data_IF_067965182915
#
_entry.id   IF_067965182915
#
_cell.length_a   1.000
_cell.length_b   1.000
_cell.length_c   1.000
_cell.angle_alpha   90.00
_cell.angle_beta   90.00
_cell.angle_gamma   90.00
#
_symmetry.space_group_name_H-M   'P 1'
#
loop_
_entity.id
_entity.type
_entity.pdbx_description
1 polymer ?
#
# COMPACT_ATOMS: atom_id res chain seq x y z
N UNK A 1 -6.16 30.12 39.31
CA UNK A 1 -6.39 30.20 38.04
C UNK A 1 -7.85 29.09 37.44
N UNK A 2 -8.56 29.24 36.57
CA UNK A 2 -9.21 28.00 36.28
C UNK A 2 -8.99 27.59 35.62
N UNK A 3 -9.54 25.88 35.84
CA UNK A 3 -9.19 24.98 34.61
C UNK A 3 -9.54 25.50 33.48
N UNK A 4 -9.06 25.45 32.36
CA UNK A 4 -9.87 25.83 30.82
C UNK A 4 -10.54 24.99 30.45
N UNK A 5 -11.69 25.52 29.79
CA UNK A 5 -12.94 24.51 29.59
C UNK A 5 -12.39 23.53 28.52
N UNK A 6 -13.06 22.22 29.29
CA UNK A 6 -12.92 21.35 28.19
C UNK A 6 -13.76 21.02 27.05
N UNK A 7 -14.47 21.63 26.86
CA UNK A 7 -15.71 21.81 25.56
C UNK A 7 -15.08 22.71 24.51
N UNK A 8 -15.41 22.14 23.39
CA UNK A 8 -15.43 23.65 22.35
C UNK A 8 -17.03 23.73 22.08
N UNK A 9 -17.62 24.54 22.64
CA UNK A 9 -19.04 24.75 22.54
C UNK A 9 -19.59 26.08 21.44
N UNK A 10 -18.04 26.52 20.77
CA UNK A 10 -19.10 26.83 19.12
C UNK A 10 -19.12 26.20 18.14
N UNK A 11 -18.89 24.65 18.05
CA UNK A 11 -19.01 24.31 16.98
C UNK A 11 -20.41 24.28 16.38
N UNK A 12 -21.08 23.71 17.33
CA UNK A 12 -22.68 23.84 17.40
C UNK A 12 -23.30 25.11 17.32
N UNK A 13 -22.76 26.02 17.29
CA UNK A 13 -22.85 27.23 16.77
C UNK A 13 -23.05 27.43 15.37
N UNK A 14 -22.32 27.18 14.59
CA UNK A 14 -21.73 27.15 12.98
C UNK A 14 -23.08 26.52 12.28
N UNK A 15 -23.54 27.69 11.38
CA UNK A 15 -24.49 27.13 10.06
C UNK A 15 -24.14 25.49 9.49
N UNK A 16 -24.99 24.69 9.22
CA UNK A 16 -25.36 23.10 9.25
C UNK A 16 -24.09 23.45 7.75
N UNK A 17 -24.21 24.51 7.05
CA UNK A 17 -23.26 24.44 5.72
C UNK A 17 -21.84 23.77 6.74
N UNK A 18 -21.41 25.07 7.61
CA UNK A 18 -19.87 25.22 8.06
C UNK A 18 -19.41 23.96 8.52
N UNK A 19 -20.75 23.13 9.39
CA UNK A 19 -20.30 22.09 10.06
C UNK A 19 -20.08 21.09 9.48
N UNK A 20 -20.70 20.84 8.25
CA UNK A 20 -20.55 19.84 7.29
C UNK A 20 -18.87 19.65 6.11
N UNK A 21 -19.14 21.17 6.23
CA UNK A 21 -17.73 21.39 5.26
C UNK A 21 -16.52 20.73 6.39
N UNK A 22 -16.40 21.31 7.52
CA UNK A 22 -15.52 20.95 8.65
C UNK A 22 -15.38 19.58 8.54
N UNK A 23 -16.61 18.57 8.50
CA UNK A 23 -16.23 17.46 8.51
C UNK A 23 -15.57 16.96 7.09
N UNK A 24 -16.01 17.23 6.14
CA UNK A 24 -15.42 16.99 5.10
C UNK A 24 -13.99 17.00 5.04
N UNK A 25 -13.29 18.26 5.59
CA UNK A 25 -11.98 18.89 5.71
C UNK A 25 -11.32 18.16 6.44
N UNK A 26 -12.39 17.73 7.56
CA UNK A 26 -11.30 17.19 8.71
C UNK A 26 -10.70 15.50 8.27
N UNK A 27 -11.52 14.88 7.40
CA UNK A 27 -10.93 13.74 6.69
C UNK A 27 -9.11 13.61 6.21
N UNK A 28 -8.09 13.12 6.43
CA UNK A 28 -7.02 13.00 6.64
C UNK A 28 -6.38 11.93 5.12
N UNK A 29 -5.81 11.89 4.55
CA UNK A 29 -4.76 10.72 3.94
C UNK A 29 -4.75 10.18 4.98
N UNK A 30 -4.62 8.79 4.92
CA UNK A 30 -3.34 7.65 6.05
C UNK A 30 -3.37 6.28 5.05
N UNK A 31 -2.74 5.81 6.35
CA UNK A 31 -2.04 4.25 5.21
C UNK A 31 -3.10 3.44 6.22
N UNK A 32 -3.59 2.69 4.88
CA UNK A 32 -4.45 1.63 5.79
C UNK A 32 -3.88 0.04 5.59
N UNK A 33 -3.21 -0.83 6.83
CA UNK A 33 -2.12 -1.99 6.07
C UNK A 33 -3.39 -2.54 6.28
N UNK A 34 -3.55 -4.01 5.43
CA UNK A 34 -4.19 -4.53 5.20
C UNK A 34 -3.84 -6.35 4.59
N UNK A 35 -3.96 -6.89 5.50
CA UNK A 35 -3.57 -8.25 5.85
C UNK A 35 -4.68 -9.69 5.52
N UNK A 36 -4.26 -10.68 4.33
CA UNK A 36 -4.97 -11.17 4.26
C UNK A 36 -5.10 -12.77 4.82
N UNK A 37 -5.75 -13.51 5.70
CA UNK A 37 -5.57 -14.32 6.52
C UNK A 37 -5.96 -14.85 5.64
N UNK A 38 -5.33 -16.08 5.17
CA UNK A 38 -5.61 -17.51 3.80
C UNK A 38 -6.29 -18.73 5.29
N UNK A 39 -6.23 -18.96 6.42
CA UNK A 39 -6.62 -20.12 7.05
C UNK A 39 -8.14 -19.57 7.50
N UNK A 40 -8.33 -18.20 8.15
CA UNK A 40 -9.78 -17.83 8.32
C UNK A 40 -10.69 -17.27 6.49
N UNK A 41 -9.85 -17.52 5.45
CA UNK A 41 -10.40 -16.78 4.28
C UNK A 41 -11.02 -14.92 5.05
N UNK A 42 -10.40 -14.35 5.12
CA UNK A 42 -10.46 -13.06 6.07
C UNK A 42 -9.69 -12.11 6.09
N UNK A 43 -9.65 -10.72 5.27
CA UNK A 43 -8.24 -9.61 5.52
C UNK A 43 -9.48 -9.00 6.89
N UNK A 44 -7.63 -8.49 7.40
CA UNK A 44 -7.68 -8.01 8.77
C UNK A 44 -7.01 -6.84 8.20
N UNK A 45 -7.04 -5.77 9.51
CA UNK A 45 -6.12 -4.14 9.57
C UNK A 45 -6.02 -4.12 10.97
N UNK A 46 -4.68 -3.36 11.34
CA UNK A 46 -4.28 -3.10 12.17
C UNK A 46 -4.41 -1.28 12.08
N UNK A 47 -5.10 -0.92 11.42
CA UNK A 47 -5.40 0.88 11.12
C UNK A 47 -6.42 1.13 11.77
N UNK A 48 -6.23 2.13 12.52
CA UNK A 48 -7.65 2.66 13.34
C UNK A 48 -8.49 3.11 12.45
N UNK A 49 -10.28 3.09 12.75
CA UNK A 49 -11.22 3.88 11.82
C UNK A 49 -10.82 4.90 11.60
N UNK A 50 -11.20 5.80 10.42
CA UNK A 50 -11.30 7.54 10.85
C UNK A 50 -11.97 7.76 11.58
N UNK A 51 -11.09 8.83 12.31
CA UNK A 51 -11.89 10.03 13.44
C UNK A 51 -13.27 10.16 13.28
N UNK A 52 -13.51 10.68 11.99
CA UNK A 52 -14.64 11.28 11.74
C UNK A 52 -16.03 10.21 11.92
N UNK A 53 -15.46 8.75 11.70
CA UNK A 53 -16.76 7.73 12.01
C UNK A 53 -17.35 7.74 13.39
N UNK A 54 -16.34 8.01 14.44
CA UNK A 54 -16.44 8.11 15.54
C UNK A 54 -16.33 9.40 16.82
N UNK A 55 -16.66 10.67 15.62
CA UNK A 55 -16.38 11.92 16.87
C UNK A 55 -18.14 11.58 17.16
N UNK A 56 -18.87 11.79 16.25
CA UNK A 56 -20.25 12.20 16.71
C UNK A 56 -21.04 11.91 15.15
N UNK A 57 -22.35 11.95 16.09
CA UNK A 57 -23.34 11.47 14.87
C UNK A 57 -23.40 11.93 13.01
N UNK A 58 -23.50 13.61 13.90
CA UNK A 58 -23.36 13.98 12.31
C UNK A 58 -21.99 13.95 11.39
N UNK A 59 -20.81 13.91 12.24
CA UNK A 59 -19.23 13.68 11.77
C UNK A 59 -19.72 11.75 11.15
N UNK A 60 -20.08 10.77 11.56
CA UNK A 60 -20.00 9.70 11.19
C UNK A 60 -20.95 9.59 10.07
N UNK A 61 -22.60 10.23 9.80
CA UNK A 61 -23.36 10.75 8.46
C UNK A 61 -22.09 10.86 7.41
N UNK A 62 -21.71 12.39 7.73
CA UNK A 62 -20.54 12.42 6.45
C UNK A 62 -19.49 11.44 6.26
N UNK A 63 -18.80 10.92 6.93
CA UNK A 63 -17.54 10.33 7.02
C UNK A 63 -17.89 8.69 6.27
N UNK A 64 -19.17 8.35 6.47
CA UNK A 64 -20.29 6.99 5.85
C UNK A 64 -20.07 7.56 3.97
N UNK A 65 -20.37 8.30 3.93
CA UNK A 65 -20.35 9.03 2.24
C UNK A 65 -19.34 8.68 1.44
N UNK A 66 -18.07 8.89 2.32
CA UNK A 66 -16.41 8.07 1.39
C UNK A 66 -16.45 7.44 1.60
N UNK A 67 -15.89 7.07 3.22
CA UNK A 67 -15.47 5.45 3.60
C UNK A 67 -16.58 4.33 3.42
N UNK A 68 -16.08 3.67 2.98
CA UNK A 68 -16.93 2.21 2.86
C UNK A 68 -15.87 0.90 3.34
N UNK A 69 -16.90 -0.03 3.69
CA UNK A 69 -16.08 -1.26 3.65
C UNK A 69 -15.64 -1.97 3.00
N UNK A 70 -14.37 -2.57 2.36
CA UNK A 70 -13.85 -2.75 1.73
C UNK A 70 -13.17 -4.16 2.12
N UNK A 71 -12.36 -4.47 1.22
CA UNK A 71 -11.61 -6.14 1.31
C UNK A 71 -12.13 -7.22 2.03
N UNK A 72 -13.43 -7.72 1.39
CA UNK A 72 -14.38 -8.67 1.91
C UNK A 72 -13.28 -9.57 0.98
N UNK A 73 -13.91 -11.21 1.36
CA UNK A 73 -13.76 -12.21 0.62
C UNK A 73 -14.60 -13.45 0.29
N UNK A 74 -14.51 -14.50 -0.18
CA UNK A 74 -15.56 -15.02 -0.36
C UNK A 74 -16.01 -15.94 0.97
N UNK A 75 -15.84 -15.97 1.88
CA UNK A 75 -16.48 -16.22 3.11
C UNK A 75 -16.64 -14.75 4.23
N UNK A 76 -16.10 -13.85 3.97
CA UNK A 76 -16.39 -12.22 4.69
C UNK A 76 -16.60 -11.56 4.03
N UNK A 77 -17.64 -11.18 4.73
CA UNK A 77 -18.31 -9.50 4.01
C UNK A 77 -16.83 -8.20 4.30
N UNK A 78 -16.66 -7.24 3.44
CA UNK A 78 -15.98 -6.03 3.78
C UNK A 78 -15.99 -5.54 5.33
N UNK A 79 -14.89 -5.59 5.91
CA UNK A 79 -15.35 -4.74 7.30
C UNK A 79 -14.11 -3.74 7.86
N UNK A 80 -13.36 -3.06 6.97
CA UNK A 80 -11.96 -2.13 6.97
C UNK A 80 -12.63 -0.77 6.15
N UNK A 81 -13.12 -0.35 6.83
CA UNK A 81 -13.02 1.30 6.59
C UNK A 81 -11.85 1.41 5.03
N UNK A 82 -12.47 1.67 4.31
CA UNK A 82 -11.50 2.35 3.11
C UNK A 82 -12.24 3.21 2.28
N UNK A 83 -11.38 4.75 1.86
CA UNK A 83 -11.16 5.43 1.33
C UNK A 83 -10.65 5.41 0.02
N UNK A 84 -10.79 5.18 -1.15
CA UNK A 84 -9.99 5.42 -2.05
C UNK A 84 -9.02 6.59 -2.77
N UNK A 85 -9.44 7.62 -2.47
CA UNK A 85 -8.92 8.91 -2.68
C UNK A 85 -8.43 9.70 -1.19
N UNK A 86 -7.92 9.39 -0.39
CA UNK A 86 -7.65 9.18 0.62
C UNK A 86 -6.71 8.25 1.57
N UNK A 87 -7.10 7.03 1.33
CA UNK A 87 -6.24 5.99 1.72
C UNK A 87 -4.92 5.43 0.72
N UNK A 88 -4.06 5.00 1.24
CA UNK A 88 -3.12 3.94 1.06
C UNK A 88 -3.51 2.92 1.30
N UNK A 89 -3.71 1.62 0.36
CA UNK A 89 -3.60 0.52 0.73
C UNK A 89 -1.97 -0.19 1.58
N UNK A 90 -1.95 -0.72 2.21
CA UNK A 90 -0.47 -1.02 2.02
C UNK A 90 -0.22 -2.78 2.84
N UNK A 91 0.21 -3.24 1.51
CA UNK A 91 0.70 -4.83 2.04
C UNK A 91 1.89 -5.46 2.81
N UNK A 92 1.71 -5.03 3.68
CA UNK A 92 3.12 -5.13 4.54
C UNK A 92 3.34 -6.91 4.38
N UNK A 93 4.50 -7.17 4.12
CA UNK A 93 5.28 -8.53 3.91
C UNK A 93 4.88 -9.21 5.35
N UNK A 94 4.43 -10.81 5.22
CA UNK A 94 4.34 -11.22 6.26
C UNK A 94 5.49 -11.51 6.87
N UNK A 95 6.28 -11.63 8.28
CA UNK A 95 7.49 -12.06 9.14
C UNK A 95 8.38 -12.64 8.46
N UNK A 96 8.83 -13.61 9.04
CA UNK A 96 9.96 -14.34 8.45
C UNK A 96 9.99 -15.54 7.63
N UNK A 97 9.06 -15.72 6.64
CA UNK A 97 8.57 -16.81 5.86
C UNK A 97 8.59 -15.90 4.43
N UNK A 98 7.84 -14.38 4.66
CA UNK A 98 8.27 -13.59 3.50
C UNK A 98 6.59 -14.00 2.92
N UNK A 99 6.38 -13.38 1.73
CA UNK A 99 5.15 -13.50 1.26
C UNK A 99 4.98 -14.87 0.64
N UNK A 100 3.54 -15.64 0.62
CA UNK A 100 2.95 -16.79 0.66
C UNK A 100 2.37 -16.45 -0.98
N UNK A 101 1.76 -17.60 -1.18
CA UNK A 101 0.96 -18.02 -2.91
C UNK A 101 -0.34 -16.89 -2.39
N UNK A 102 -0.71 -16.54 -1.26
CA UNK A 102 -2.06 -15.58 -1.41
C UNK A 102 -1.58 -14.22 -1.66
N UNK A 103 -0.47 -13.85 -1.62
CA UNK A 103 0.21 -12.63 -2.01
C UNK A 103 0.02 -12.59 -3.74
N UNK A 104 0.59 -13.84 -4.09
CA UNK A 104 0.09 -13.42 -5.76
C UNK A 104 -1.43 -13.36 -6.18
N UNK A 105 -2.34 -14.36 -5.44
CA UNK A 105 -3.60 -14.67 -5.79
C UNK A 105 -4.74 -13.55 -4.77
N UNK A 106 -4.01 -12.14 -4.40
CA UNK A 106 -4.98 -11.62 -3.73
C UNK A 106 -5.78 -11.13 -3.97
N UNK A 107 -5.94 -10.34 -5.53
CA UNK A 107 -6.91 -9.39 -6.04
C UNK A 107 -7.96 -10.71 -6.64
N UNK A 108 -7.90 -12.09 -6.83
CA UNK A 108 -8.70 -12.93 -6.93
C UNK A 108 -9.61 -13.68 -5.42
N UNK A 109 -8.69 -13.81 -4.60
CA UNK A 109 -9.29 -13.62 -2.93
C UNK A 109 -9.79 -12.40 -2.28
N UNK A 110 -9.88 -11.29 -2.43
CA UNK A 110 -10.02 -10.43 -2.00
C UNK A 110 -11.04 -9.14 -3.54
N UNK A 111 -11.92 -8.58 -2.74
CA UNK A 111 -12.72 -7.74 -3.00
C UNK A 111 -12.39 -6.55 -3.25
N UNK A 112 -13.16 -5.48 -4.11
CA UNK A 112 -12.72 -3.90 -3.60
C UNK A 112 -11.37 -3.44 -4.13
N UNK A 113 -10.32 -4.63 -4.80
CA UNK A 113 -8.92 -4.42 -4.88
C UNK A 113 -8.73 -3.22 -6.47
N UNK A 114 -9.76 -3.40 -7.14
CA UNK A 114 -10.00 -2.52 -8.40
C UNK A 114 -10.59 -1.26 -8.05
N UNK A 115 -10.75 -0.93 -6.90
CA UNK A 115 -10.85 0.68 -6.13
C UNK A 115 -9.67 1.21 -5.68
N UNK A 116 -8.69 0.28 -5.36
CA UNK A 116 -7.07 0.84 -4.96
C UNK A 116 -6.71 1.74 -5.97
N UNK A 117 -6.27 3.13 -5.64
CA UNK A 117 -5.95 3.85 -6.47
C UNK A 117 -4.10 4.28 -5.69
N UNK A 118 -4.27 4.15 -4.61
CA UNK A 118 -2.30 4.28 -4.23
C UNK A 118 -2.02 3.30 -3.39
N UNK A 119 -0.85 2.61 -3.58
CA UNK A 119 -0.20 0.97 -3.09
C UNK A 119 0.80 1.31 -2.90
N UNK A 120 1.27 0.64 -1.35
CA UNK A 120 1.94 0.39 -0.53
C UNK A 120 2.56 -1.06 -0.60
N UNK A 121 3.96 -1.42 -0.61
CA UNK A 121 4.63 -2.55 -0.77
C UNK A 121 5.81 -2.51 0.18
N UNK A 122 5.95 -3.49 0.48
CA UNK A 122 7.57 -3.48 1.25
C UNK A 122 8.63 -3.53 0.02
N UNK A 123 9.49 -2.70 -0.01
CA UNK A 123 10.88 -3.54 -0.76
C UNK A 123 11.74 -4.34 -0.30
N UNK A 124 11.52 -5.67 -1.43
CA UNK A 124 12.21 -6.50 -0.61
C UNK A 124 13.71 -7.14 -1.48
N UNK A 125 14.99 -6.93 -1.28
CA UNK A 125 16.44 -7.43 -1.58
C UNK A 125 16.19 -8.55 -2.21
N UNK A 126 16.67 -8.79 -3.46
CA UNK A 126 16.79 -10.62 -3.77
C UNK A 126 17.66 -11.58 -3.24
N UNK A 127 18.87 -10.88 -1.66
CA UNK A 127 19.33 -11.20 -1.08
C UNK A 127 19.19 -12.04 -0.18
N UNK A 128 17.94 -11.47 0.22
CA UNK A 128 17.02 -11.55 1.62
C UNK A 128 15.63 -12.16 1.27
N UNK A 129 15.31 -12.28 -0.05
CA UNK A 129 14.03 -13.06 -0.57
C UNK A 129 14.45 -14.50 -0.28
N UNK A 130 13.19 -15.15 0.05
CA UNK A 130 13.61 -16.67 0.14
C UNK A 130 13.30 -17.30 -1.46
N UNK A 131 13.53 -18.61 -1.68
CA UNK A 131 13.30 -19.48 -2.81
C UNK A 131 11.99 -19.51 -2.93
N UNK A 132 11.10 -19.93 -1.89
CA UNK A 132 9.73 -19.99 -2.29
C UNK A 132 8.76 -18.85 -2.13
N UNK A 133 9.15 -17.55 -2.08
CA UNK A 133 8.34 -16.64 -2.40
C UNK A 133 8.28 -16.00 -3.68
N UNK A 134 7.16 -17.29 -4.39
CA UNK A 134 6.44 -17.12 -5.64
C UNK A 134 6.15 -16.16 -6.13
N UNK A 135 6.29 -15.23 -5.27
CA UNK A 135 5.88 -13.40 -6.06
C UNK A 135 6.78 -12.73 -6.07
N UNK A 136 6.88 -11.55 -7.14
CA UNK A 136 7.22 -10.64 -7.16
C UNK A 136 7.04 -9.49 -7.43
N UNK A 137 7.45 -8.29 -7.39
CA UNK A 137 7.03 -6.83 -6.62
C UNK A 137 5.56 -6.46 -7.83
N UNK A 138 6.47 -6.98 -9.14
CA UNK A 138 5.60 -6.83 -9.95
C UNK A 138 4.09 -7.38 -10.21
N UNK A 139 3.60 -8.33 -9.93
CA UNK A 139 2.78 -8.66 -9.93
C UNK A 139 1.30 -8.30 -9.31
N UNK A 140 1.97 -8.04 -7.72
CA UNK A 140 0.95 -6.91 -6.58
C UNK A 140 0.51 -5.90 -7.52
N UNK A 141 1.47 -5.30 -8.44
CA UNK A 141 1.47 -4.03 -8.85
C UNK A 141 0.33 -3.66 -9.70
N UNK A 142 0.33 -5.06 -10.76
CA UNK A 142 -0.60 -5.35 -11.86
C UNK A 142 -2.03 -5.82 -11.11
N UNK A 143 -1.79 -6.32 -10.15
CA UNK A 143 -3.00 -6.86 -9.47
C UNK A 143 -3.97 -6.04 -8.70
N UNK A 144 -3.66 -4.55 -8.78
CA UNK A 144 -4.31 -3.21 -8.68
C UNK A 144 -4.31 -2.62 -9.63
N UNK A 145 -5.55 -2.50 -10.63
CA UNK A 145 -5.64 -2.52 -12.19
C UNK A 145 -5.66 -0.50 -12.39
N UNK A 146 -6.34 -0.17 -10.96
CA UNK A 146 -6.72 1.26 -11.03
C UNK A 146 -5.35 2.13 -9.91
N UNK A 147 -4.48 1.16 -9.78
CA UNK A 147 -3.04 2.09 -9.17
C UNK A 147 -2.22 3.25 -10.36
N UNK A 148 -2.49 4.50 -9.20
CA UNK A 148 -1.74 5.61 -10.08
C UNK A 148 -0.25 5.26 -9.59
N UNK A 149 0.13 5.10 -8.23
CA UNK A 149 1.17 5.64 -7.35
C UNK A 149 1.52 3.99 -6.61
N UNK A 150 2.34 3.98 -6.62
CA UNK A 150 3.51 2.79 -5.78
C UNK A 150 4.42 3.12 -4.91
N UNK A 151 4.13 2.95 -3.71
CA UNK A 151 5.05 3.25 -2.20
C UNK A 151 5.82 1.80 -1.96
N UNK A 152 7.16 2.10 -2.77
CA UNK A 152 8.16 0.98 -1.87
C UNK A 152 8.41 1.09 -0.72
N UNK A 153 8.45 0.55 0.04
CA UNK A 153 8.40 0.97 1.61
C UNK A 153 10.24 0.23 2.05
N UNK A 154 10.66 1.03 2.79
CA UNK A 154 12.09 0.59 2.58
C UNK A 154 11.83 0.31 4.17
N UNK A 155 13.07 -0.53 4.63
CA UNK A 155 13.42 -0.11 6.32
C UNK A 155 12.04 -0.53 7.31
N UNK A 156 11.19 -1.00 6.24
CA UNK A 156 10.25 -1.64 7.26
C UNK A 156 10.86 -2.55 8.30
N UNK A 157 11.02 -2.54 9.71
CA UNK A 157 11.15 -3.44 10.78
C UNK A 157 10.02 -4.20 10.50
N UNK A 158 10.56 -5.68 10.12
CA UNK A 158 9.59 -6.69 9.55
C UNK A 158 8.62 -7.31 11.05
N UNK A 159 7.57 -6.07 10.77
CA UNK A 159 7.32 -6.63 12.20
C UNK A 159 6.39 -7.61 12.72
N UNK A 160 7.33 -8.35 13.25
CA UNK A 160 6.72 -9.69 14.04
C UNK A 160 5.24 -9.91 14.59
N UNK A 161 4.41 -10.68 13.87
CA UNK A 161 3.35 -10.75 14.03
C UNK A 161 2.29 -9.38 13.66
N UNK A 162 1.35 -9.68 13.33
CA UNK A 162 0.00 -9.26 13.74
C UNK A 162 -0.41 -9.79 15.42
N UNK A 163 0.40 -8.65 15.92
CA UNK A 163 -0.24 -8.44 17.50
C UNK A 163 -2.01 -7.89 17.53
N UNK A 164 -2.90 -8.95 17.21
CA UNK A 164 -4.41 -9.12 17.36
C UNK A 164 -4.86 -7.97 18.37
N UNK A 165 -4.98 -6.84 18.21
CA UNK A 165 -5.98 -5.96 19.29
C UNK A 165 -4.82 -4.75 19.25
N UNK A 166 -3.60 -4.41 19.10
CA UNK A 166 -3.08 -3.82 18.59
C UNK A 166 -3.12 -2.48 17.58
N UNK A 167 -3.98 -1.59 17.90
CA UNK A 167 -4.43 -0.74 16.90
C UNK A 167 -3.26 0.65 16.75
N UNK A 168 -2.57 0.54 15.35
CA UNK A 168 -1.39 1.54 15.22
C UNK A 168 -1.79 2.65 13.97
N UNK A 169 -1.06 3.80 14.27
CA UNK A 169 -0.86 4.57 12.94
C UNK A 169 0.48 4.60 12.29
N UNK A 170 -0.10 4.69 10.96
CA UNK A 170 1.53 3.83 9.94
C UNK A 170 1.56 5.36 9.08
N UNK A 171 2.39 5.89 9.02
CA UNK A 171 2.62 7.11 7.74
C UNK A 171 4.08 6.37 6.77
N UNK A 172 3.37 7.06 5.97
CA UNK A 172 4.88 6.98 4.94
C UNK A 172 5.37 8.00 4.88
N UNK A 173 6.37 8.26 5.49
CA UNK A 173 7.40 9.33 4.86
C UNK A 173 8.45 9.30 4.00
N UNK A 174 9.48 10.10 3.15
CA UNK A 174 10.30 10.36 2.27
C UNK A 174 11.88 9.56 3.42
N UNK A 175 12.47 8.88 2.99
CA UNK A 175 13.03 8.08 3.61
C UNK A 175 14.15 8.88 3.89
N UNK A 176 15.08 8.89 4.83
CA UNK A 176 16.21 9.99 5.45
C UNK A 176 17.22 8.96 5.16
N UNK A 177 17.74 9.17 4.11
CA UNK A 177 18.61 8.51 3.09
C UNK A 177 19.74 9.63 2.63
N UNK A 178 21.00 9.72 2.67
CA UNK A 178 22.08 10.29 1.89
C UNK A 178 21.85 10.09 0.26
N UNK A 179 22.15 11.21 -0.43
CA UNK A 179 21.90 10.97 -1.75
C UNK A 179 23.14 9.69 -2.34
N UNK A 180 23.84 9.48 -2.12
CA UNK A 180 24.58 8.63 -2.45
C UNK A 180 23.92 7.29 -2.31
N UNK A 181 23.19 6.88 -1.02
CA UNK A 181 23.01 5.19 -0.54
C UNK A 181 21.37 5.57 -1.45
N UNK A 182 20.88 6.66 -1.14
CA UNK A 182 19.56 6.61 -2.34
C UNK A 182 19.49 6.67 -3.83
N UNK A 183 20.80 6.84 -4.33
CA UNK A 183 21.21 6.73 -5.92
C UNK A 183 21.19 5.00 -6.05
N UNK A 184 22.38 4.32 -5.44
CA UNK A 184 22.61 3.15 -4.84
C UNK A 184 21.42 1.96 -4.59
N UNK A 185 20.75 2.51 -4.15
CA UNK A 185 19.21 2.03 -3.71
C UNK A 185 18.29 2.00 -4.73
N UNK A 186 17.81 2.73 -5.63
CA UNK A 186 16.96 2.83 -6.69
C UNK A 186 17.86 2.62 -8.22
N UNK A 187 18.99 1.82 -8.03
CA UNK A 187 19.82 0.97 -8.96
C UNK A 187 19.41 -0.16 -8.65
N UNK A 188 19.83 -0.66 -7.43
CA UNK A 188 19.28 -1.72 -7.05
C UNK A 188 18.00 -2.10 -6.65
N UNK A 189 16.95 -1.31 -6.90
CA UNK A 189 15.10 -1.83 -7.42
C UNK A 189 15.34 -1.35 -8.76
N UNK A 190 15.95 -0.79 -9.94
CA UNK A 190 15.91 -1.02 -11.22
C UNK A 190 15.78 -2.09 -11.67
N UNK A 191 17.35 -2.71 -11.05
CA UNK A 191 17.86 -4.05 -11.70
C UNK A 191 16.86 -4.99 -11.05
N UNK A 192 16.52 -5.05 -9.95
CA UNK A 192 15.27 -5.87 -9.15
C UNK A 192 14.30 -6.22 -9.92
N UNK A 193 13.51 -4.77 -10.51
CA UNK A 193 12.43 -4.43 -10.92
C UNK A 193 12.70 -4.93 -12.58
N UNK A 194 13.79 -4.66 -13.77
CA UNK A 194 13.88 -5.34 -14.66
C UNK A 194 13.93 -6.82 -14.64
N UNK A 195 14.77 -7.71 -13.48
CA UNK A 195 14.60 -9.10 -13.51
C UNK A 195 13.26 -9.90 -13.48
N UNK A 196 12.77 -8.98 -12.97
CA UNK A 196 11.25 -9.03 -12.08
C UNK A 196 10.16 -9.22 -13.32
N UNK A 197 10.32 -7.94 -14.15
CA UNK A 197 9.54 -7.93 -15.43
C UNK A 197 9.59 -8.84 -16.33
N UNK A 198 11.18 -9.27 -16.60
CA UNK A 198 11.48 -9.77 -18.04
C UNK A 198 11.87 -8.20 -18.86
N UNK A 199 11.66 -7.39 -19.02
CA UNK A 199 12.14 -6.53 -19.67
C UNK A 199 12.75 -5.22 -19.24
N UNK A 200 13.52 -5.40 -19.97
CA UNK A 200 14.64 -3.67 -19.05
C UNK A 200 13.36 -2.73 -19.37
N UNK A 201 13.41 -2.05 -17.71
CA UNK A 201 12.78 -1.39 -17.56
C UNK A 201 13.33 0.16 -17.63
N UNK A 202 13.42 0.97 -18.44
CA UNK A 202 13.45 2.69 -18.47
C UNK A 202 12.84 3.39 -17.38
N UNK A 203 13.20 3.18 -16.11
CA UNK A 203 12.92 4.39 -15.29
C UNK A 203 13.66 5.47 -15.73
N UNK A 204 12.73 5.91 -16.43
CA UNK A 204 12.92 7.34 -16.92
C UNK A 204 13.43 8.50 -16.10
N UNK A 205 14.72 8.45 -16.13
CA UNK A 205 15.33 9.88 -15.58
C UNK A 205 16.07 10.73 -16.70
N UNK A 206 15.21 11.63 -17.12
CA UNK A 206 15.91 12.46 -18.52
C UNK A 206 16.92 11.91 -19.16
N UNK A 207 16.47 11.38 -20.47
CA UNK A 207 17.46 11.65 -21.80
C UNK A 207 18.72 11.82 -21.91
N UNK A 208 19.53 10.66 -22.11
CA UNK A 208 20.15 10.62 -23.17
C UNK A 208 20.41 9.57 -23.97
N UNK A 209 20.84 9.55 -24.89
CA UNK A 209 20.89 8.24 -26.20
C UNK A 209 21.89 7.16 -25.73
N UNK A 210 21.53 5.68 -25.80
CA UNK A 210 22.47 4.95 -25.99
C UNK A 210 23.42 4.43 -27.04
N UNK A 211 24.59 4.13 -26.58
CA UNK A 211 24.92 3.13 -28.21
C UNK A 211 25.00 2.09 -27.25
N UNK A 212 25.05 1.01 -28.19
CA UNK A 212 24.52 -0.14 -28.45
C UNK A 212 25.52 -1.29 -27.84
N UNK A 213 25.20 -2.24 -26.34
CA UNK A 213 26.05 -2.99 -26.47
C UNK A 213 25.82 -4.42 -26.19
N UNK A 214 26.01 -5.70 -26.31
CA UNK A 214 25.34 -6.75 -27.43
C UNK A 214 24.75 -7.90 -25.74
N UNK A 215 23.92 -8.74 -26.70
CA UNK A 215 22.90 -9.63 -26.28
C UNK A 215 24.14 -10.32 -25.14
N UNK A 216 23.71 -10.99 -24.32
CA UNK A 216 23.92 -11.78 -23.65
C UNK A 216 22.92 -13.03 -22.81
N UNK A 217 22.67 -14.57 -23.13
CA UNK A 217 22.04 -15.20 -22.00
C UNK A 217 20.89 -15.66 -21.78
N UNK A 218 20.20 -15.94 -22.32
CA UNK A 218 18.78 -16.77 -21.72
C UNK A 218 18.83 -17.65 -21.07
N UNK A 219 18.66 -17.30 -19.67
CA UNK A 219 18.18 -18.55 -18.31
C UNK A 219 16.85 -19.11 -18.44
N UNK A 220 17.53 -20.53 -18.63
CA UNK A 220 16.12 -21.29 -18.42
C UNK A 220 15.01 -21.17 -17.01
N UNK A 221 13.95 -20.61 -17.53
CA UNK A 221 12.54 -20.72 -16.59
C UNK A 221 11.64 -21.64 -16.85
N UNK A 222 11.39 -21.88 -15.40
CA UNK A 222 10.34 -23.34 -14.97
C UNK A 222 9.04 -22.84 -15.96
N UNK A 223 8.50 -23.74 -16.30
CA UNK A 223 8.10 -24.35 -17.31
C UNK A 223 5.82 -23.69 -16.75
N UNK A 224 6.15 -23.22 -15.35
CA UNK A 224 4.92 -22.91 -14.50
C UNK A 224 4.97 -21.10 -14.41
N UNK A 225 5.90 -20.58 -15.64
CA UNK A 225 5.95 -19.59 -15.67
C UNK A 225 4.74 -18.84 -17.28
N UNK A 226 4.29 -19.48 -17.82
CA UNK A 226 3.57 -19.02 -18.84
C UNK A 226 2.21 -19.27 -19.27
N UNK A 227 1.13 -18.40 -18.50
CA UNK A 227 0.26 -17.90 -19.82
C UNK A 227 -0.65 -16.98 -18.67
N UNK A 228 -0.53 -15.95 -18.80
CA UNK A 228 -1.15 -14.45 -18.41
C UNK A 228 -1.27 -13.87 -19.66
N UNK A 229 -2.00 -13.13 -20.84
CA UNK A 229 -1.52 -12.78 -22.09
C UNK A 229 -1.20 -11.41 -22.32
N UNK A 230 -0.23 -11.60 -23.48
CA UNK A 230 0.57 -10.48 -23.49
C UNK A 230 0.14 -9.19 -23.55
N UNK A 231 -1.19 -8.75 -23.49
CA UNK A 231 -1.83 -7.28 -23.02
C UNK A 231 -1.48 -6.93 -21.97
N UNK A 232 -1.08 -7.57 -20.65
CA UNK A 232 -0.91 -7.27 -19.36
C UNK A 232 0.60 -6.20 -19.38
N UNK A 233 1.47 -6.65 -20.00
CA UNK A 233 2.87 -6.06 -20.27
C UNK A 233 2.76 -5.12 -21.06
N UNK A 234 2.55 -4.38 -21.65
CA UNK A 234 2.30 -3.47 -22.34
C UNK A 234 1.62 -1.81 -21.76
N UNK A 235 1.29 -2.28 -20.49
CA UNK A 235 0.94 -1.00 -19.72
C UNK A 235 1.91 -0.65 -18.88
N UNK A 236 2.14 0.55 -19.30
CA UNK A 236 3.31 1.53 -18.77
C UNK A 236 2.84 1.43 -16.59
N UNK A 237 4.12 1.12 -15.92
CA UNK A 237 4.17 1.05 -15.21
C UNK A 237 3.97 1.83 -14.21
N UNK A 238 2.75 2.08 -13.15
CA UNK A 238 2.52 3.35 -11.67
C UNK A 238 4.04 3.59 -11.90
N UNK A 239 4.12 4.90 -11.35
CA UNK A 239 5.06 5.62 -10.78
C UNK A 239 5.48 5.17 -9.33
N UNK A 240 6.62 4.58 -9.33
CA UNK A 240 7.46 4.03 -8.07
C UNK A 240 8.30 5.01 -7.28
N UNK A 241 7.48 5.00 -5.93
CA UNK A 241 8.36 6.05 -5.24
C UNK A 241 9.10 5.08 -3.77
N UNK A 242 9.77 5.97 -3.35
CA UNK A 242 10.25 5.28 -1.97
C UNK A 242 9.71 5.84 -1.15
N UNK A 243 9.48 5.43 0.29
CA UNK A 243 9.14 5.45 1.67
C UNK A 243 9.56 4.96 2.54
N UNK A 244 9.91 5.24 3.78
CA UNK A 244 10.16 4.62 5.23
C UNK A 244 8.85 4.33 5.90
N UNK A 245 8.51 3.59 6.82
CA UNK A 245 7.53 3.52 7.34
C UNK A 245 7.74 3.77 8.85
N UNK A 246 6.95 4.67 9.29
CA UNK A 246 6.84 5.37 10.76
C UNK A 246 5.63 4.46 11.26
N UNK A 247 5.65 3.99 12.75
CA UNK A 247 4.59 4.18 13.40
C UNK A 247 4.32 5.22 14.33
N UNK A 248 3.32 6.30 14.28
CA UNK A 248 3.36 7.38 15.18
C UNK A 248 3.10 6.69 16.28
N UNK A 249 3.47 7.50 17.35
CA UNK A 249 2.93 7.49 18.61
C UNK A 249 1.99 8.05 19.20
N UNK A 250 1.23 7.87 19.90
CA UNK A 250 -0.35 7.77 20.68
C UNK A 250 -0.49 9.80 20.42
N UNK A 251 -1.18 10.23 19.43
CA UNK A 251 -1.53 11.49 19.88
C UNK A 251 -2.53 11.30 20.38
#
# INVERSE_FOLDING_TARGET
MSPPPSNFEFFSQLPAELRLEIWRLSCSERVVEVFYNSEEDRCLTTSRPPAILHTCRESRNEGLRIFKNSFGTNSHEPNIYFCPYLDTLYLPRPGPLGYDDSARSFPELVRDTDKVIDLAIDYVEPTIRHPWETYNKFVLMRSCPKVQEVFLVINSDYSTAWNEGSTRTVELIDPDIDAPALADLLVAVKESFSFEAGVDLDVDLEKHDPEPVEQTEEAELDPAYQSKPPELLKMPLPPVLLKSKIIAARG
#
